data_IF_287352914902
#
_entry.id   IF_287352914902
#
_cell.length_a   1.000
_cell.length_b   1.000
_cell.length_c   1.000
_cell.angle_alpha   90.00
_cell.angle_beta   90.00
_cell.angle_gamma   90.00
#
_symmetry.space_group_name_H-M   'P 1'
#
loop_
_entity.id
_entity.type
_entity.pdbx_description
1 polymer ?
#
# COMPACT_ATOMS: atom_id res chain seq x y z
N UNK A 1 23.27 -55.18 -62.40
CA UNK A 1 22.93 -54.90 -63.93
C UNK A 1 21.75 -54.33 -62.89
N UNK A 2 21.73 -53.11 -63.11
CA UNK A 2 20.59 -51.82 -62.96
C UNK A 2 19.39 -51.91 -64.29
N UNK A 3 18.44 -51.19 -64.33
CA UNK A 3 17.77 -51.07 -65.20
C UNK A 3 16.83 -52.13 -65.82
N UNK A 4 15.87 -51.68 -64.33
CA UNK A 4 14.24 -52.47 -65.28
C UNK A 4 13.33 -52.13 -64.12
N UNK A 5 13.71 -51.35 -62.68
CA UNK A 5 12.49 -51.16 -62.08
C UNK A 5 12.26 -49.72 -61.66
N UNK A 6 12.93 -48.80 -62.85
CA UNK A 6 12.30 -47.25 -62.56
C UNK A 6 11.09 -46.80 -63.28
N UNK A 7 10.83 -47.47 -64.33
CA UNK A 7 9.45 -46.86 -65.09
C UNK A 7 8.16 -47.85 -64.27
N UNK A 8 7.94 -48.04 -63.60
CA UNK A 8 6.37 -48.79 -63.12
C UNK A 8 6.16 -47.88 -61.92
N UNK A 9 7.29 -47.07 -61.39
CA UNK A 9 7.35 -46.42 -60.04
C UNK A 9 6.43 -44.89 -60.60
N UNK A 10 6.58 -44.41 -61.64
CA UNK A 10 6.52 -43.45 -62.33
C UNK A 10 5.37 -42.89 -62.79
N UNK A 11 5.10 -44.15 -63.05
CA UNK A 11 3.13 -44.03 -63.79
C UNK A 11 2.60 -44.47 -62.45
N UNK A 12 2.81 -45.09 -61.46
CA UNK A 12 1.53 -45.23 -60.39
C UNK A 12 1.71 -43.87 -59.34
N UNK A 13 2.75 -42.90 -59.19
CA UNK A 13 2.94 -41.58 -58.68
C UNK A 13 2.34 -40.72 -59.23
N UNK A 14 2.34 -40.74 -60.60
CA UNK A 14 1.20 -39.69 -61.66
C UNK A 14 -0.19 -40.04 -61.60
N UNK A 15 -0.80 -41.21 -61.30
CA UNK A 15 -2.31 -41.49 -61.16
C UNK A 15 -2.71 -41.38 -59.81
N UNK A 16 -1.67 -41.75 -59.03
CA UNK A 16 -2.16 -40.72 -57.16
C UNK A 16 -2.45 -39.48 -57.15
N UNK A 17 -1.45 -38.89 -57.87
CA UNK A 17 -1.27 -37.31 -57.85
C UNK A 17 -2.71 -36.95 -58.95
N UNK A 18 -3.28 -37.36 -59.62
CA UNK A 18 -4.28 -36.72 -60.37
C UNK A 18 -5.48 -37.16 -60.22
N UNK A 19 -5.58 -38.46 -59.16
CA UNK A 19 -6.89 -38.79 -58.38
C UNK A 19 -7.05 -37.33 -56.82
N UNK A 20 -5.72 -37.29 -56.26
CA UNK A 20 -5.31 -36.30 -55.08
C UNK A 20 -6.09 -35.06 -55.60
N UNK A 21 -5.77 -34.58 -56.78
CA UNK A 21 -6.11 -33.48 -57.03
C UNK A 21 -7.67 -33.21 -57.70
N UNK A 22 -8.35 -34.33 -58.46
CA UNK A 22 -9.76 -34.79 -58.47
C UNK A 22 -10.68 -35.05 -57.05
N UNK A 23 -9.83 -34.66 -55.70
CA UNK A 23 -10.64 -35.00 -54.98
C UNK A 23 -10.49 -33.67 -53.65
N UNK A 24 -9.34 -32.73 -54.32
CA UNK A 24 -9.23 -31.62 -53.59
C UNK A 24 -9.45 -30.69 -54.35
N UNK A 25 -10.61 -30.24 -55.47
CA UNK A 25 -11.08 -29.51 -56.53
C UNK A 25 -12.35 -29.22 -55.84
N UNK A 26 -13.20 -29.86 -54.96
CA UNK A 26 -14.33 -30.23 -54.32
C UNK A 26 -14.82 -29.40 -53.43
N UNK A 27 -13.33 -29.41 -52.62
CA UNK A 27 -13.09 -28.86 -51.34
C UNK A 27 -13.18 -27.16 -51.04
N UNK A 28 -14.49 -26.47 -51.33
CA UNK A 28 -15.02 -25.17 -51.19
C UNK A 28 -14.08 -24.96 -49.70
N UNK A 29 -13.78 -24.03 -49.39
CA UNK A 29 -13.35 -23.60 -48.26
C UNK A 29 -14.32 -23.62 -47.29
N UNK A 30 -14.57 -24.71 -46.30
CA UNK A 30 -15.73 -24.38 -45.22
C UNK A 30 -15.40 -23.18 -44.70
N UNK A 31 -16.76 -22.52 -44.34
CA UNK A 31 -16.57 -20.95 -44.07
C UNK A 31 -16.75 -21.18 -43.04
N UNK A 32 -15.34 -20.81 -42.10
CA UNK A 32 -15.12 -20.67 -40.47
C UNK A 32 -17.20 -20.80 -39.99
N UNK A 33 -17.12 -22.48 -39.40
CA UNK A 33 -18.75 -22.38 -38.77
C UNK A 33 -18.58 -21.29 -37.61
N UNK A 34 -19.76 -20.70 -38.51
CA UNK A 34 -19.66 -19.24 -37.18
C UNK A 34 -21.45 -19.35 -36.96
N UNK A 35 -21.45 -18.98 -35.97
CA UNK A 35 -22.90 -19.13 -35.13
C UNK A 35 -23.51 -17.68 -35.68
N UNK A 36 -22.80 -16.92 -36.57
CA UNK A 36 -23.38 -15.66 -37.11
C UNK A 36 -23.93 -15.47 -38.21
N UNK A 37 -23.29 -17.29 -39.23
CA UNK A 37 -24.07 -17.19 -40.80
C UNK A 37 -25.08 -18.05 -40.47
N UNK A 38 -25.88 -17.51 -41.17
CA UNK A 38 -27.45 -18.09 -41.05
C UNK A 38 -27.09 -19.71 -41.89
N UNK A 39 -26.68 -19.22 -43.48
CA UNK A 39 -26.43 -21.29 -43.76
C UNK A 39 -25.62 -21.77 -42.81
N UNK A 40 -24.95 -21.80 -41.81
CA UNK A 40 -24.35 -22.60 -40.95
C UNK A 40 -24.56 -23.42 -39.81
N UNK A 41 -24.45 -24.46 -39.80
CA UNK A 41 -24.91 -25.65 -39.03
C UNK A 41 -25.02 -25.06 -37.80
N UNK A 42 -24.20 -24.38 -36.99
CA UNK A 42 -23.67 -23.43 -36.14
C UNK A 42 -24.74 -22.97 -35.24
N UNK A 43 -25.07 -22.02 -36.41
CA UNK A 43 -26.30 -20.60 -36.16
C UNK A 43 -27.48 -21.60 -35.88
N UNK A 44 -28.15 -22.88 -36.74
CA UNK A 44 -29.65 -23.25 -36.51
C UNK A 44 -29.24 -23.92 -34.96
N UNK A 45 -28.20 -24.46 -34.79
CA UNK A 45 -28.37 -25.04 -33.46
C UNK A 45 -28.28 -24.34 -32.39
N UNK A 46 -27.91 -22.76 -32.20
CA UNK A 46 -27.72 -22.07 -31.06
C UNK A 46 -29.01 -21.36 -31.66
N UNK A 47 -29.58 -21.49 -32.37
CA UNK A 47 -31.02 -20.29 -32.39
C UNK A 47 -31.87 -21.65 -31.73
N UNK A 48 -31.79 -22.52 -32.20
CA UNK A 48 -32.74 -23.57 -31.53
C UNK A 48 -32.82 -23.65 -29.96
N UNK A 49 -31.50 -24.12 -29.47
CA UNK A 49 -31.32 -23.97 -27.81
C UNK A 49 -31.92 -22.74 -27.25
N UNK A 50 -31.58 -21.24 -28.48
CA UNK A 50 -32.07 -20.16 -27.79
C UNK A 50 -33.73 -19.63 -27.41
N UNK A 51 -34.28 -20.64 -28.39
CA UNK A 51 -35.90 -20.76 -28.61
C UNK A 51 -36.95 -21.41 -27.22
N UNK A 52 -35.68 -22.17 -26.17
CA UNK A 52 -36.26 -22.67 -25.21
C UNK A 52 -35.61 -21.20 -23.50
N UNK A 53 -34.84 -21.12 -24.18
CA UNK A 53 -33.75 -20.76 -22.89
C UNK A 53 -33.45 -19.10 -23.11
N UNK A 54 -34.45 -18.17 -22.55
CA UNK A 54 -34.52 -16.67 -22.66
C UNK A 54 -33.66 -15.80 -23.50
N UNK A 55 -32.01 -15.83 -23.30
CA UNK A 55 -30.93 -15.38 -23.40
C UNK A 55 -29.17 -16.52 -23.79
N UNK A 56 -29.48 -16.63 -25.42
CA UNK A 56 -28.32 -17.25 -26.43
C UNK A 56 -28.54 -17.00 -27.37
N UNK A 57 -28.81 -15.78 -28.04
CA UNK A 57 -28.42 -15.56 -29.67
C UNK A 57 -27.41 -15.01 -29.64
N UNK A 58 -25.93 -15.52 -30.04
CA UNK A 58 -24.77 -15.13 -30.52
C UNK A 58 -25.20 -13.39 -30.92
N UNK A 59 -25.03 -12.48 -30.60
CA UNK A 59 -25.51 -10.92 -31.15
C UNK A 59 -24.41 -10.84 -32.50
N UNK A 60 -25.00 -10.98 -33.87
CA UNK A 60 -24.06 -10.93 -34.82
C UNK A 60 -24.37 -9.52 -35.55
N UNK A 61 -23.50 -8.66 -35.01
CA UNK A 61 -23.18 -7.05 -35.29
C UNK A 61 -21.14 -6.93 -35.41
N UNK A 62 -21.00 -5.90 -35.75
CA UNK A 62 -19.75 -5.85 -36.04
C UNK A 62 -18.70 -6.14 -34.68
N UNK A 63 -17.42 -6.38 -35.02
CA UNK A 63 -16.88 -6.44 -33.99
C UNK A 63 -16.36 -4.97 -32.95
N UNK A 64 -16.55 -4.91 -31.43
CA UNK A 64 -16.46 -3.69 -30.66
C UNK A 64 -15.12 -2.58 -31.12
N UNK A 65 -15.59 -1.47 -31.64
CA UNK A 65 -14.71 -0.73 -31.77
C UNK A 65 -14.47 0.48 -30.43
N UNK A 66 -12.87 1.03 -30.24
CA UNK A 66 -12.65 2.02 -29.52
C UNK A 66 -13.01 1.91 -27.93
N UNK A 67 -12.54 1.07 -26.88
CA UNK A 67 -13.09 0.80 -25.55
C UNK A 67 -12.24 2.09 -25.10
N UNK A 68 -12.48 2.73 -24.14
CA UNK A 68 -11.63 4.06 -23.08
C UNK A 68 -12.79 3.73 -22.07
N UNK A 69 -11.65 4.13 -20.33
CA UNK A 69 -12.84 4.72 -19.55
C UNK A 69 -12.16 5.71 -19.21
N UNK A 70 -12.62 7.01 -17.99
CA UNK A 70 -12.62 7.86 -17.75
C UNK A 70 -11.24 7.80 -16.40
N UNK A 71 -10.35 8.83 -15.91
CA UNK A 71 -9.38 8.68 -15.07
C UNK A 71 -10.01 7.90 -13.84
N UNK A 72 -9.40 7.11 -13.06
CA UNK A 72 -9.36 6.09 -11.96
C UNK A 72 -8.69 6.13 -11.09
N UNK A 73 -8.80 7.09 -10.12
CA UNK A 73 -7.98 7.80 -9.30
C UNK A 73 -9.00 8.03 -7.97
N UNK A 74 -9.30 7.22 -6.75
CA UNK A 74 -10.22 7.19 -6.15
C UNK A 74 -9.89 6.94 -4.60
N UNK A 75 -9.99 7.72 -3.60
CA UNK A 75 -9.68 7.44 -1.92
C UNK A 75 -10.23 7.01 -1.51
N UNK A 76 -9.77 6.38 -0.55
CA UNK A 76 -10.33 5.10 -0.05
C UNK A 76 -11.90 4.90 0.42
N UNK A 77 -12.68 4.33 0.47
CA UNK A 77 -14.42 4.37 1.15
C UNK A 77 -15.00 5.32 0.06
N UNK A 78 -14.36 5.45 -0.78
CA UNK A 78 -15.00 6.82 -1.83
C UNK A 78 -15.87 5.58 -3.03
N UNK A 79 -16.78 6.05 -3.32
CA UNK A 79 -17.57 5.46 -4.34
C UNK A 79 -17.19 5.28 -5.45
N UNK A 80 -17.14 4.70 -6.41
CA UNK A 80 -16.08 4.42 -7.73
C UNK A 80 -17.81 4.17 -8.55
N UNK A 81 -17.32 4.77 -9.42
CA UNK A 81 -18.46 4.64 -10.88
C UNK A 81 -17.11 5.04 -12.02
N UNK A 82 -16.98 3.83 -13.12
CA UNK A 82 -16.22 4.36 -14.09
C UNK A 82 -17.39 3.77 -15.51
N UNK A 83 -17.70 4.53 -16.26
CA UNK A 83 -18.71 4.12 -17.48
C UNK A 83 -17.81 4.16 -18.40
N UNK A 84 -17.75 3.50 -19.27
CA UNK A 84 -16.88 2.57 -20.30
C UNK A 84 -17.23 3.63 -21.32
N UNK A 85 -16.61 4.26 -22.23
CA UNK A 85 -16.70 5.06 -23.58
C UNK A 85 -16.21 3.35 -25.00
N UNK A 86 -17.62 3.28 -25.35
CA UNK A 86 -17.86 1.53 -26.44
C UNK A 86 -18.29 2.22 -27.56
N UNK A 87 -18.00 1.33 -28.77
CA UNK A 87 -18.72 1.19 -30.25
C UNK A 87 -18.78 0.03 -30.20
N UNK A 88 -20.16 -0.77 -30.42
CA UNK A 88 -20.47 -1.89 -30.68
C UNK A 88 -21.43 -2.27 -29.70
N UNK A 89 -22.69 -3.55 -30.20
CA UNK A 89 -23.72 -4.00 -29.83
C UNK A 89 -23.35 -5.40 -29.09
N UNK A 90 -24.15 -6.17 -27.68
CA UNK A 90 -24.50 -7.16 -27.52
C UNK A 90 -22.87 -7.35 -27.08
N UNK A 91 -22.24 -7.02 -26.30
CA UNK A 91 -20.91 -6.73 -25.48
C UNK A 91 -21.23 -7.59 -24.70
N UNK A 92 -19.74 -8.39 -24.12
CA UNK A 92 -19.57 -8.72 -22.71
C UNK A 92 -18.27 -8.47 -22.31
N UNK A 93 -18.23 -8.29 -21.19
CA UNK A 93 -16.80 -7.47 -20.90
C UNK A 93 -16.37 -8.56 -19.82
N UNK A 94 -14.70 -8.29 -19.78
CA UNK A 94 -13.94 -9.02 -18.28
C UNK A 94 -12.96 -7.59 -18.74
N UNK A 95 -12.20 -8.30 -16.94
CA UNK A 95 -11.51 -7.45 -17.01
C UNK A 95 -9.89 -8.35 -15.74
N UNK A 96 -9.15 -8.49 -16.17
CA UNK A 96 -7.96 -9.07 -15.79
C UNK A 96 -6.40 -8.08 -15.27
N UNK A 97 -5.76 -7.74 -14.20
CA UNK A 97 -6.25 -9.29 -13.32
C UNK A 97 -7.79 -9.27 -12.52
N UNK A 98 -7.90 -9.69 -11.68
CA UNK A 98 -9.65 -9.67 -10.79
C UNK A 98 -9.06 -8.23 -10.23
N UNK A 99 -10.32 -7.01 -9.72
CA UNK A 99 -10.39 -6.35 -8.75
C UNK A 99 -9.98 -6.60 -7.52
N UNK A 100 -9.76 -5.56 -7.20
CA UNK A 100 -9.63 -5.82 -5.10
C UNK A 100 -11.17 -5.92 -5.05
N UNK A 101 -11.30 -6.61 -3.85
CA UNK A 101 -12.24 -6.70 -3.03
C UNK A 101 -13.11 -5.76 -2.70
N UNK A 102 -14.46 -5.33 -2.94
CA UNK A 102 -15.46 -3.88 -3.19
C UNK A 102 -15.06 -2.98 -4.21
N UNK A 103 -14.62 -3.62 -5.15
CA UNK A 103 -14.83 -3.06 -6.55
C UNK A 103 -15.09 -3.98 -7.64
N UNK A 104 -15.99 -3.79 -8.23
CA UNK A 104 -16.48 -4.89 -9.43
C UNK A 104 -17.37 -3.99 -10.91
N UNK A 105 -17.05 -4.65 -11.90
CA UNK A 105 -16.91 -5.01 -13.14
C UNK A 105 -18.38 -5.56 -13.43
N UNK A 106 -19.57 -5.02 -14.27
CA UNK A 106 -21.08 -5.34 -14.64
C UNK A 106 -20.20 -5.94 -15.87
N UNK A 107 -20.39 -7.07 -16.44
CA UNK A 107 -20.42 -8.10 -17.55
C UNK A 107 -20.78 -7.42 -18.68
N UNK A 108 -21.98 -7.31 -18.76
CA UNK A 108 -23.21 -6.38 -19.18
C UNK A 108 -22.70 -4.77 -19.84
N UNK A 109 -22.66 -4.24 -18.63
CA UNK A 109 -22.49 -2.59 -19.34
C UNK A 109 -20.88 -2.32 -19.29
N UNK A 110 -20.09 -3.20 -18.62
CA UNK A 110 -18.64 -2.72 -18.60
C UNK A 110 -18.48 -1.49 -17.69
N UNK A 111 -19.87 -1.03 -16.58
CA UNK A 111 -19.23 -0.01 -15.35
C UNK A 111 -18.44 -0.74 -14.50
N UNK A 112 -17.42 -0.43 -13.86
CA UNK A 112 -16.87 -0.86 -12.78
C UNK A 112 -17.05 0.23 -11.98
N UNK A 113 -17.90 -0.22 -10.74
CA UNK A 113 -18.52 0.03 -9.59
C UNK A 113 -18.56 -0.24 -8.17
N UNK A 114 -18.77 -0.02 -6.91
CA UNK A 114 -18.54 -0.10 -5.81
C UNK A 114 -17.22 0.80 -4.98
N UNK A 115 -16.36 0.52 -3.68
CA UNK A 115 -16.22 0.94 -2.69
C UNK A 115 -15.22 0.24 -2.54
N UNK A 116 -13.75 1.00 -2.59
CA UNK A 116 -12.63 0.16 -2.07
C UNK A 116 -12.33 0.68 -0.30
N UNK A 117 -12.38 -0.44 0.24
CA UNK A 117 -11.56 -0.42 1.63
C UNK A 117 -10.37 -1.06 1.95
N UNK A 118 -9.41 -0.75 2.52
CA UNK A 118 -7.94 -1.69 2.47
C UNK A 118 -7.12 -0.50 3.16
N UNK A 119 -6.16 -1.27 3.60
CA UNK A 119 -4.79 -0.14 4.71
C UNK A 119 -4.12 -0.02 3.60
N UNK A 120 -3.73 -0.94 2.27
CA UNK A 120 -3.04 -0.53 1.62
C UNK A 120 -3.15 -0.17 0.51
N UNK A 121 -2.80 0.86 -0.50
CA UNK A 121 -3.07 1.16 -1.64
C UNK A 121 -3.05 0.28 -2.64
N UNK A 122 -3.40 0.51 -3.94
CA UNK A 122 -3.48 0.07 -5.39
C UNK A 122 -3.29 0.93 -6.29
N UNK A 123 -2.21 0.54 -7.21
CA UNK A 123 -1.71 0.95 -8.20
C UNK A 123 -1.63 -0.29 -9.49
N UNK A 124 -2.35 -0.28 -10.20
CA UNK A 124 -2.46 -1.35 -11.41
C UNK A 124 -3.16 -1.06 -12.09
N UNK A 125 -2.37 -1.85 -13.72
CA UNK A 125 -2.55 -1.51 -14.71
C UNK A 125 -4.00 -2.77 -15.11
N UNK A 126 -4.70 -2.49 -15.33
CA UNK A 126 -6.11 -3.88 -15.65
C UNK A 126 -6.43 -3.74 -17.25
N UNK A 127 -6.50 -4.98 -17.64
CA UNK A 127 -6.73 -4.88 -19.20
C UNK A 127 -8.37 -5.19 -19.40
N UNK A 128 -8.86 -3.85 -19.74
CA UNK A 128 -10.02 -4.38 -19.61
C UNK A 128 -10.64 -5.00 -21.01
N UNK A 129 -11.29 -6.23 -21.18
CA UNK A 129 -11.73 -6.30 -22.59
C UNK A 129 -13.09 -6.18 -22.97
N UNK A 130 -13.82 -5.71 -24.02
CA UNK A 130 -14.51 -6.27 -24.66
C UNK A 130 -15.00 -6.60 -26.04
N UNK A 131 -16.19 -7.59 -25.89
CA UNK A 131 -15.94 -8.81 -26.93
C UNK A 131 -17.98 -9.19 -27.13
N UNK A 132 -17.61 -9.90 -28.54
CA UNK A 132 -19.12 -10.39 -28.98
C UNK A 132 -18.31 -11.57 -29.73
N UNK A 133 -19.31 -12.13 -30.72
CA UNK A 133 -19.14 -13.30 -31.43
C UNK A 133 -17.96 -13.05 -32.30
N UNK A 134 -17.81 -11.36 -32.77
CA UNK A 134 -17.71 -11.01 -33.88
C UNK A 134 -16.20 -10.44 -33.56
N UNK A 135 -15.24 -10.43 -32.13
CA UNK A 135 -14.20 -9.67 -32.23
C UNK A 135 -14.07 -9.54 -30.75
N UNK A 136 -12.94 -8.67 -30.26
CA UNK A 136 -12.95 -8.00 -28.98
C UNK A 136 -11.72 -7.10 -29.50
N UNK A 137 -11.88 -5.93 -28.48
CA UNK A 137 -10.97 -4.63 -28.23
C UNK A 137 -10.83 -4.74 -26.50
N UNK A 138 -9.39 -4.37 -26.48
CA UNK A 138 -9.42 -4.20 -24.60
C UNK A 138 -8.09 -2.37 -24.93
N UNK A 139 -8.44 -2.25 -23.47
CA UNK A 139 -7.91 -1.07 -23.07
C UNK A 139 -7.08 -1.01 -21.67
N UNK A 140 -6.10 -0.62 -21.76
CA UNK A 140 -4.97 -0.56 -20.51
C UNK A 140 -5.81 0.03 -19.31
N UNK A 141 -6.29 0.21 -18.34
CA UNK A 141 -6.89 1.12 -17.38
C UNK A 141 -5.95 1.10 -15.79
N UNK A 142 -5.71 2.17 -16.07
CA UNK A 142 -4.38 2.16 -15.08
C UNK A 142 -5.30 2.85 -13.55
N UNK A 143 -5.90 2.18 -12.58
CA UNK A 143 -6.66 2.34 -11.24
C UNK A 143 -6.19 2.76 -10.12
N UNK A 144 -6.09 3.67 -10.07
CA UNK A 144 -5.35 4.29 -8.58
C UNK A 144 -6.67 3.93 -7.17
N UNK A 145 -6.11 3.75 -6.40
CA UNK A 145 -7.15 3.22 -4.69
C UNK A 145 -6.27 3.80 -4.14
N UNK A 146 -6.31 4.34 -3.03
CA UNK A 146 -5.62 5.14 -1.91
C UNK A 146 -6.02 4.28 -0.93
N UNK A 147 -4.99 3.29 -0.67
CA UNK A 147 -4.79 2.83 1.33
C UNK A 147 -4.95 4.47 2.44
N UNK A 148 -5.25 4.21 4.07
CA UNK A 148 -5.44 4.53 4.61
C UNK A 148 -4.56 5.55 4.71
N UNK A 149 -4.51 6.77 5.35
CA UNK A 149 -3.94 7.76 5.85
C UNK A 149 -2.88 7.40 7.05
N UNK A 150 -2.00 7.44 7.89
CA UNK A 150 -1.01 7.21 8.87
C UNK A 150 -2.20 8.22 9.73
N UNK A 151 -2.51 7.36 10.92
CA UNK A 151 -2.91 8.09 12.54
C UNK A 151 -2.65 9.46 12.70
N UNK A 152 -3.64 10.14 13.38
CA UNK A 152 -3.39 11.04 14.33
C UNK A 152 -2.50 10.73 15.14
N UNK A 153 -1.60 12.37 15.37
CA UNK A 153 -0.78 12.32 17.13
C UNK A 153 -0.81 12.25 17.54
N UNK A 154 -2.71 12.47 17.73
CA UNK A 154 -3.36 13.16 19.29
C UNK A 154 -2.81 14.68 19.48
N UNK A 155 -2.01 15.56 18.88
CA UNK A 155 -1.68 16.73 19.88
C UNK A 155 -2.35 17.55 18.96
N UNK A 156 -2.96 18.67 19.96
CA UNK A 156 -4.00 19.56 20.55
C UNK A 156 -3.76 21.06 20.00
N UNK A 157 -2.46 21.16 20.44
CA UNK A 157 -2.08 22.41 20.92
C UNK A 157 -0.82 22.77 20.06
N UNK A 158 -0.32 24.21 20.08
CA UNK A 158 0.44 24.52 18.98
C UNK A 158 1.74 25.09 20.05
N UNK A 159 2.76 25.48 19.52
CA UNK A 159 3.93 26.02 20.10
C UNK A 159 4.82 27.05 19.10
N UNK A 160 5.80 27.52 19.51
CA UNK A 160 6.61 28.53 18.74
C UNK A 160 7.75 27.99 18.80
N UNK A 161 8.71 28.51 18.43
CA UNK A 161 10.04 28.16 18.46
C UNK A 161 11.08 28.09 19.69
N UNK A 162 10.37 28.92 20.32
CA UNK A 162 10.63 28.69 21.99
C UNK A 162 10.08 27.96 23.02
N UNK A 163 9.01 27.38 22.97
CA UNK A 163 8.39 26.46 23.23
C UNK A 163 7.35 27.19 24.14
N UNK A 164 6.83 28.70 23.56
CA UNK A 164 5.68 28.83 23.94
C UNK A 164 4.34 28.36 23.49
N UNK A 165 3.67 28.07 24.35
CA UNK A 165 1.96 28.17 23.95
C UNK A 165 1.66 29.45 22.67
N UNK A 166 1.18 28.74 21.97
CA UNK A 166 0.84 30.13 20.45
C UNK A 166 -1.02 29.72 20.34
N UNK A 167 -1.58 30.67 19.98
CA UNK A 167 -2.49 30.05 19.33
C UNK A 167 -2.56 29.12 18.01
N UNK A 168 -3.10 28.21 17.89
CA UNK A 168 -3.39 27.24 16.34
C UNK A 168 -3.68 27.96 15.35
N UNK A 169 -4.49 28.98 15.09
CA UNK A 169 -5.35 29.91 14.30
C UNK A 169 -3.90 29.91 12.85
N UNK A 170 -4.09 29.38 11.78
CA UNK A 170 -3.42 29.47 10.76
C UNK A 170 -1.75 29.55 10.62
N UNK A 171 -1.20 28.21 12.01
CA UNK A 171 -0.17 28.19 11.98
C UNK A 171 0.30 26.75 11.00
N UNK A 172 -0.64 26.06 10.76
CA UNK A 172 -0.63 24.45 10.32
C UNK A 172 0.15 23.82 11.08
N UNK A 173 0.39 23.77 12.29
CA UNK A 173 0.91 22.91 12.93
C UNK A 173 0.12 21.50 12.93
N UNK A 174 0.54 20.74 13.18
CA UNK A 174 -0.29 19.13 13.85
C UNK A 174 -1.15 19.72 14.65
N UNK A 175 -1.47 19.97 15.78
CA UNK A 175 -2.54 20.40 16.86
C UNK A 175 -2.80 21.39 16.16
N UNK A 176 -3.06 21.79 15.09
CA UNK A 176 -3.66 22.65 13.97
C UNK A 176 -5.01 21.78 13.44
N UNK A 177 -4.29 21.24 12.30
CA UNK A 177 -4.43 20.18 11.36
C UNK A 177 -5.10 18.74 11.47
N UNK A 178 -4.23 18.22 12.51
CA UNK A 178 -5.02 17.10 13.16
C UNK A 178 -4.96 16.11 12.12
N UNK A 179 -4.49 16.12 11.22
CA UNK A 179 -4.55 15.20 9.99
C UNK A 179 -4.23 13.93 10.03
N UNK A 180 -5.05 13.00 9.24
CA UNK A 180 -4.68 11.50 9.37
C UNK A 180 -6.08 10.66 9.69
N UNK A 181 -5.75 9.54 10.30
CA UNK A 181 -6.66 8.30 10.43
C UNK A 181 -7.39 8.68 12.26
N UNK A 182 -7.99 8.94 12.69
CA UNK A 182 -8.61 8.20 14.02
C UNK A 182 -7.84 6.96 14.34
N UNK A 183 -7.47 6.84 15.23
CA UNK A 183 -7.20 5.15 15.64
C UNK A 183 -8.74 4.35 16.06
N UNK A 184 -8.58 3.42 15.36
CA UNK A 184 -9.72 2.54 15.56
C UNK A 184 -8.92 1.05 16.16
N UNK A 185 -9.11 0.52 17.11
CA UNK A 185 -9.08 -0.58 18.02
C UNK A 185 -10.16 -1.13 18.64
N UNK A 186 -10.20 -2.56 19.00
CA UNK A 186 -11.35 -3.17 20.00
C UNK A 186 -10.55 -4.25 20.60
N UNK A 187 -10.69 -4.00 22.32
CA UNK A 187 -9.87 -4.49 23.06
C UNK A 187 -9.93 -3.82 23.89
N UNK A 188 -9.06 -4.41 25.11
CA UNK A 188 -8.76 -5.85 25.28
C UNK A 188 -9.71 -6.84 25.07
N UNK A 189 -9.82 -7.86 24.60
CA UNK A 189 -10.95 -8.58 24.65
C UNK A 189 -10.69 -10.04 24.49
N UNK A 190 -10.97 -10.82 26.17
CA UNK A 190 -10.67 -11.97 26.11
C UNK A 190 -11.40 -13.18 25.09
N UNK A 191 -10.65 -14.02 24.39
CA UNK A 191 -10.91 -15.01 23.28
C UNK A 191 -11.09 -16.13 23.95
N UNK A 192 -10.07 -16.64 25.11
CA UNK A 192 -10.01 -17.33 25.78
C UNK A 192 -9.42 -17.76 27.28
N UNK A 193 -9.70 -18.19 27.80
CA UNK A 193 -9.15 -18.41 29.52
C UNK A 193 -8.46 -17.14 29.67
N UNK A 194 -6.56 -17.23 29.63
CA UNK A 194 -5.87 -16.14 30.20
C UNK A 194 -5.88 -15.20 28.57
N UNK A 195 -6.06 -15.53 27.66
CA UNK A 195 -6.01 -14.94 26.13
C UNK A 195 -6.51 -14.05 25.90
N UNK A 196 -5.75 -12.51 25.84
CA UNK A 196 -6.38 -10.93 25.68
C UNK A 196 -6.07 -10.60 24.13
N UNK A 197 -7.00 -10.74 23.50
CA UNK A 197 -6.25 -10.10 22.47
C UNK A 197 -6.74 -8.15 21.84
N UNK A 198 -6.05 -7.58 21.07
CA UNK A 198 -7.01 -6.28 20.84
C UNK A 198 -6.67 -6.37 19.07
N UNK A 199 -7.14 -5.94 18.69
CA UNK A 199 -7.80 -5.66 17.09
C UNK A 199 -7.28 -4.21 16.92
N UNK A 200 -6.33 -4.57 16.30
CA UNK A 200 -6.52 -2.23 14.72
C UNK A 200 -7.19 -2.76 13.57
N UNK A 201 -8.52 -2.67 13.79
CA UNK A 201 -9.70 -2.79 12.68
C UNK A 201 -9.41 -1.78 11.61
N UNK A 202 -8.20 -0.84 11.39
CA UNK A 202 -7.84 -0.31 10.01
C UNK A 202 -6.69 -1.49 9.30
N UNK A 203 -5.88 -1.97 10.10
CA UNK A 203 -4.92 -2.91 9.21
C UNK A 203 -5.03 -4.57 9.69
N UNK A 204 -6.58 -4.77 10.19
CA UNK A 204 -6.35 -6.27 10.63
C UNK A 204 -5.40 -7.09 11.50
N UNK A 205 -4.38 -6.33 11.98
CA UNK A 205 -3.61 -6.56 12.53
C UNK A 205 -4.28 -7.21 14.37
N UNK A 206 -3.79 -8.41 14.80
CA UNK A 206 -4.32 -8.45 16.31
C UNK A 206 -3.20 -8.96 17.25
N UNK A 207 -3.18 -8.21 17.87
CA UNK A 207 -1.96 -7.87 19.18
C UNK A 207 -2.38 -8.28 20.69
N UNK A 208 -1.31 -9.09 20.82
CA UNK A 208 -1.44 -9.62 22.28
C UNK A 208 -1.66 -8.32 23.06
N UNK A 209 -2.64 -7.96 23.93
CA UNK A 209 -3.08 -7.23 24.11
C UNK A 209 -2.14 -6.66 25.87
N UNK A 210 -1.42 -7.72 26.17
CA UNK A 210 -0.45 -7.20 27.09
C UNK A 210 1.00 -7.82 26.82
N UNK A 211 1.79 -6.60 27.42
CA UNK A 211 3.18 -7.05 27.03
C UNK A 211 3.59 -8.74 27.78
N UNK A 212 4.25 -9.34 26.98
CA UNK A 212 5.07 -10.16 27.62
C UNK A 212 5.15 -10.53 29.22
N UNK A 213 5.25 -11.29 29.66
CA UNK A 213 4.88 -11.79 31.36
C UNK A 213 3.60 -10.94 32.19
N UNK A 214 2.89 -10.37 31.52
CA UNK A 214 1.24 -10.18 31.73
C UNK A 214 0.35 -10.41 31.27
N UNK A 215 -0.90 -10.53 32.20
CA UNK A 215 -2.14 -10.82 31.36
C UNK A 215 -3.65 -10.29 32.16
N UNK A 216 -4.61 -10.68 31.34
CA UNK A 216 -5.90 -10.20 32.03
C UNK A 216 -6.34 -9.25 31.27
N UNK A 217 -7.47 -8.81 31.80
CA UNK A 217 -8.09 -7.64 30.99
C UNK A 217 -7.46 -6.51 30.91
N UNK A 218 -6.14 -5.84 32.30
CA UNK A 218 -5.91 -5.16 32.78
C UNK A 218 -4.26 -5.45 32.72
N UNK A 219 -3.91 -6.09 31.78
CA UNK A 219 -2.42 -6.78 31.95
C UNK A 219 -1.58 -6.71 33.28
N UNK A 220 -2.22 -7.45 34.23
CA UNK A 220 -1.36 -7.23 35.16
C UNK A 220 -0.11 -8.71 35.83
N UNK A 221 0.81 -8.43 36.28
CA UNK A 221 1.81 -9.28 36.28
C UNK A 221 3.34 -8.88 36.90
N UNK A 222 4.21 -9.13 36.03
CA UNK A 222 5.71 -8.85 35.82
C UNK A 222 6.48 -8.96 34.39
N UNK A 223 6.31 -7.70 33.71
CA UNK A 223 6.80 -7.56 32.43
C UNK A 223 8.22 -8.58 32.56
N UNK A 224 8.32 -9.81 30.84
CA UNK A 224 9.46 -10.27 30.75
C UNK A 224 10.42 -9.43 29.82
N UNK A 225 11.04 -9.41 30.23
CA UNK A 225 12.51 -8.33 29.62
C UNK A 225 13.73 -9.43 29.03
N UNK A 226 13.38 -9.40 27.47
CA UNK A 226 14.19 -10.60 27.12
C UNK A 226 14.46 -9.99 26.03
N UNK A 227 16.43 -10.55 25.57
CA UNK A 227 17.07 -10.63 24.47
C UNK A 227 15.73 -11.00 22.83
N UNK A 228 16.86 -10.24 21.80
CA UNK A 228 15.79 -10.46 20.68
C UNK A 228 15.56 -11.73 20.35
N UNK A 229 16.34 -12.92 20.57
CA UNK A 229 16.23 -14.25 20.31
C UNK A 229 15.59 -14.94 20.83
N UNK A 230 15.42 -14.64 22.65
CA UNK A 230 13.88 -14.58 23.76
C UNK A 230 12.63 -14.43 23.12
N UNK A 231 13.26 -12.90 22.58
CA UNK A 231 11.33 -12.22 21.71
C UNK A 231 10.56 -13.01 20.92
N UNK A 232 11.45 -13.49 19.63
CA UNK A 232 11.52 -14.35 19.07
C UNK A 232 10.57 -15.22 19.54
N UNK A 233 11.53 -16.17 19.92
CA UNK A 233 10.67 -17.42 20.75
C UNK A 233 9.70 -17.41 21.39
N UNK A 234 9.65 -16.35 22.53
CA UNK A 234 8.15 -16.17 23.19
C UNK A 234 6.93 -16.15 21.85
N UNK A 235 7.03 -15.40 20.52
CA UNK A 235 6.02 -14.66 20.02
C UNK A 235 6.09 -16.72 19.50
N UNK A 236 7.10 -16.93 19.26
CA UNK A 236 6.38 -18.46 18.45
C UNK A 236 5.94 -18.90 18.98
N UNK A 237 6.21 -19.01 20.02
CA UNK A 237 5.60 -20.41 21.11
C UNK A 237 4.31 -19.98 21.17
N UNK A 238 3.73 -19.11 21.06
CA UNK A 238 2.11 -18.76 21.18
C UNK A 238 1.44 -19.35 20.12
N UNK A 239 2.07 -19.75 19.07
CA UNK A 239 1.77 -20.53 18.01
C UNK A 239 0.91 -21.96 18.01
N UNK A 240 1.23 -22.33 19.80
CA UNK A 240 0.54 -23.29 19.84
C UNK A 240 -1.31 -22.98 20.42
N UNK A 241 -1.36 -22.14 20.00
CA UNK A 241 -2.94 -22.23 19.83
C UNK A 241 -3.34 -20.97 21.10
N UNK A 242 -2.68 -19.88 20.91
CA UNK A 242 -2.89 -18.77 22.18
C UNK A 242 -3.58 -18.15 20.93
N UNK A 243 -5.27 -17.89 22.12
CA UNK A 243 -6.34 -16.99 20.92
C UNK A 243 -6.95 -18.07 19.97
N UNK A 244 -6.65 -18.82 19.84
CA UNK A 244 -7.10 -19.76 18.24
C UNK A 244 -6.05 -19.59 17.51
N UNK A 245 -4.84 -18.95 17.79
CA UNK A 245 -4.15 -18.71 16.07
C UNK A 245 -2.80 -19.32 16.22
N UNK A 246 -2.42 -19.23 15.11
CA UNK A 246 -1.44 -19.81 14.93
C UNK A 246 -0.10 -19.40 13.77
N UNK A 247 -0.35 -17.72 14.15
CA UNK A 247 0.51 -16.84 13.18
C UNK A 247 0.79 -15.59 13.84
N UNK A 248 1.06 -15.94 15.06
CA UNK A 248 1.89 -15.16 15.96
C UNK A 248 3.32 -14.87 15.80
N UNK A 249 3.74 -13.71 15.93
CA UNK A 249 5.35 -13.28 15.50
C UNK A 249 5.39 -12.07 16.68
N UNK A 250 6.67 -11.88 16.32
CA UNK A 250 7.63 -10.51 16.92
C UNK A 250 7.01 -9.35 15.60
N UNK A 251 6.49 -8.47 16.27
CA UNK A 251 5.97 -7.41 15.31
C UNK A 251 7.53 -6.45 14.51
N UNK A 252 7.18 -6.25 13.26
CA UNK A 252 8.29 -5.34 12.65
C UNK A 252 7.78 -3.69 13.91
N UNK A 253 8.33 -3.05 13.11
CA UNK A 253 8.91 -1.77 13.76
C UNK A 253 7.56 -0.89 13.00
N UNK A 254 6.95 -0.94 11.68
CA UNK A 254 6.32 -0.45 11.33
C UNK A 254 5.16 -0.85 12.12
N UNK A 255 4.84 -2.09 12.04
CA UNK A 255 3.39 -2.53 12.94
C UNK A 255 3.71 -2.17 14.17
N UNK A 256 4.84 -2.11 15.73
CA UNK A 256 4.30 -1.80 16.55
C UNK A 256 4.40 -0.10 16.65
N UNK A 257 4.99 0.85 15.71
CA UNK A 257 4.92 2.17 15.36
C UNK A 257 3.29 2.54 15.29
N UNK A 258 2.90 1.78 14.54
CA UNK A 258 1.10 1.65 14.77
C UNK A 258 0.77 2.23 15.67
N UNK A 259 1.25 1.86 17.22
CA UNK A 259 0.38 1.92 18.19
C UNK A 259 0.91 3.11 18.87
N UNK A 260 1.70 3.78 18.73
CA UNK A 260 2.23 5.13 19.17
C UNK A 260 1.52 6.36 19.52
N UNK A 261 1.09 7.19 20.32
CA UNK A 261 0.31 8.40 20.12
C UNK A 261 1.69 9.15 20.71
N UNK A 262 1.58 10.35 20.09
CA UNK A 262 2.15 11.51 20.23
C UNK A 262 1.70 12.63 20.84
N UNK A 263 0.66 12.47 21.53
CA UNK A 263 -0.02 13.46 22.16
C UNK A 263 0.55 13.78 23.90
N UNK A 264 1.70 13.69 24.10
CA UNK A 264 2.44 13.92 25.18
C UNK A 264 2.32 12.99 26.22
N UNK A 265 1.11 11.79 26.25
CA UNK A 265 1.27 10.21 26.92
C UNK A 265 2.42 9.89 27.41
N UNK A 266 2.74 9.07 28.61
CA UNK A 266 3.55 8.41 28.68
C UNK A 266 2.74 7.40 29.23
N UNK A 267 2.79 6.03 29.50
CA UNK A 267 3.38 5.26 28.04
C UNK A 267 2.58 6.09 26.54
N UNK A 268 3.31 6.38 25.65
CA UNK A 268 2.75 6.99 24.08
C UNK A 268 2.35 5.68 23.24
N UNK A 269 1.18 5.47 24.04
CA UNK A 269 0.08 5.07 23.52
C UNK A 269 -1.07 4.81 23.58
N UNK A 270 -2.11 3.94 23.16
CA UNK A 270 -3.62 3.83 23.85
C UNK A 270 -4.28 3.06 24.62
N UNK A 271 -3.63 3.61 26.26
CA UNK A 271 -4.12 3.12 27.25
C UNK A 271 -5.10 2.25 27.19
N UNK A 272 -6.48 2.68 26.99
CA UNK A 272 -7.71 2.08 27.10
C UNK A 272 -8.00 0.62 26.02
N UNK A 273 -7.10 0.20 25.05
CA UNK A 273 -6.69 -0.76 24.49
C UNK A 273 -5.03 -1.46 24.51
N UNK A 274 -4.42 -1.15 24.86
CA UNK A 274 -3.31 -1.32 25.58
C UNK A 274 -2.57 -1.05 26.95
N UNK A 275 -3.76 -1.43 27.83
CA UNK A 275 -3.21 -1.06 29.19
C UNK A 275 -2.03 -1.65 29.94
N UNK A 276 -1.41 -0.70 30.88
CA UNK A 276 -0.28 -1.26 31.77
C UNK A 276 1.04 -1.88 31.11
N UNK A 277 1.03 -1.13 29.61
CA UNK A 277 2.30 -1.02 28.86
C UNK A 277 3.42 -1.00 29.33
N UNK A 278 4.44 -1.27 29.45
CA UNK A 278 5.62 -0.69 29.51
C UNK A 278 5.90 0.16 29.23
N UNK A 279 6.54 1.67 29.41
CA UNK A 279 6.97 2.13 28.57
C UNK A 279 8.36 2.27 27.86
N UNK A 280 9.47 1.42 28.58
CA UNK A 280 10.73 0.97 28.23
C UNK A 280 10.70 0.52 26.50
N UNK A 281 11.81 0.06 25.96
CA UNK A 281 12.02 -0.17 24.63
C UNK A 281 11.08 -1.45 24.53
N UNK A 282 10.54 -2.00 23.38
CA UNK A 282 10.12 -3.40 22.54
C UNK A 282 10.42 -3.49 21.91
N UNK A 283 10.93 -4.86 21.81
CA UNK A 283 11.84 -5.61 20.56
C UNK A 283 10.87 -5.46 19.23
N UNK A 284 11.12 -5.37 17.88
CA UNK A 284 10.64 -5.35 16.74
C UNK A 284 11.37 -6.64 16.07
N UNK A 285 11.05 -6.79 15.27
CA UNK A 285 11.20 -8.30 13.88
C UNK A 285 12.37 -7.94 12.93
N UNK A 286 11.95 -6.11 12.94
CA UNK A 286 12.90 -5.24 11.88
C UNK A 286 14.27 -5.59 12.17
N UNK A 287 14.52 -5.69 10.83
CA UNK A 287 16.50 -5.67 10.66
C UNK A 287 17.31 -4.27 10.98
N UNK A 288 18.39 -4.28 11.84
CA UNK A 288 19.26 -3.32 11.54
C UNK A 288 20.28 -3.16 10.61
N UNK A 289 20.17 -2.67 9.32
CA UNK A 289 20.60 -2.61 8.15
C UNK A 289 21.14 -0.52 8.94
N UNK A 290 22.88 -0.65 8.77
CA UNK A 290 23.80 -1.66 8.11
C UNK A 290 24.64 -2.81 8.53
N UNK A 291 24.24 -2.70 10.37
CA UNK A 291 24.82 -3.65 10.83
C UNK A 291 23.75 -5.12 11.70
N UNK A 292 23.67 -5.89 10.14
CA UNK A 292 22.57 -6.88 10.71
C UNK A 292 22.73 -8.20 11.27
N UNK A 293 24.07 -7.88 11.93
CA UNK A 293 24.74 -9.25 12.71
C UNK A 293 24.60 -8.92 14.07
N UNK A 294 24.77 -7.83 14.47
CA UNK A 294 24.56 -7.27 15.75
C UNK A 294 23.07 -6.34 16.42
N UNK A 295 23.04 -5.57 15.79
CA UNK A 295 21.72 -4.36 15.89
C UNK A 295 20.47 -5.02 15.92
N UNK A 296 19.28 -4.50 16.52
CA UNK A 296 17.97 -4.28 15.96
C UNK A 296 17.20 -3.70 16.66
N UNK A 297 16.46 -3.54 15.70
CA UNK A 297 15.27 -1.83 15.92
C UNK A 297 14.31 -2.06 17.84
N UNK A 298 14.06 -1.60 18.01
CA UNK A 298 13.30 -1.59 19.28
C UNK A 298 12.39 -0.02 19.16
N UNK A 299 11.45 -0.38 19.75
CA UNK A 299 10.32 1.35 19.52
C UNK A 299 10.05 1.21 21.46
N UNK A 300 10.46 2.51 21.69
CA UNK A 300 10.23 2.59 22.92
C UNK A 300 8.82 3.31 23.29
N UNK A 301 7.73 3.19 24.19
CA UNK A 301 6.44 3.33 24.49
C UNK A 301 6.75 4.67 25.56
N UNK A 302 8.03 5.12 25.62
CA UNK A 302 8.46 6.43 26.77
C UNK A 302 7.65 7.44 26.48
N UNK A 303 7.77 7.64 24.95
CA UNK A 303 7.45 8.87 24.40
C UNK A 303 7.27 8.53 22.61
N UNK A 304 7.97 7.13 22.57
CA UNK A 304 7.59 6.88 21.22
C UNK A 304 9.14 7.22 20.02
N UNK A 305 10.47 7.19 20.70
CA UNK A 305 11.68 6.86 19.98
C UNK A 305 11.40 5.63 19.36
N UNK A 306 12.04 5.57 18.24
CA UNK A 306 12.24 4.70 17.21
C UNK A 306 14.09 4.22 17.51
N UNK A 307 14.53 3.24 17.79
CA UNK A 307 16.06 3.25 17.86
C UNK A 307 16.38 2.28 17.98
N UNK A 308 18.10 1.84 17.64
CA UNK A 308 18.70 0.45 17.55
C UNK A 308 18.93 0.46 18.78
N UNK A 309 19.43 -1.08 19.01
CA UNK A 309 20.25 -1.60 20.27
C UNK A 309 20.73 -2.83 20.00
N UNK A 310 21.72 -3.37 20.78
CA UNK A 310 22.72 -4.42 20.41
C UNK A 310 21.33 -5.61 20.72
N UNK A 311 21.31 -6.93 20.27
CA UNK A 311 20.08 -7.49 20.24
C UNK A 311 20.59 -8.70 21.34
N UNK A 312 21.48 -8.38 21.96
CA UNK A 312 21.47 -9.31 23.39
C UNK A 312 21.18 -8.30 24.72
N UNK A 313 20.89 -6.89 24.28
CA UNK A 313 20.27 -6.57 25.48
C UNK A 313 18.91 -7.01 25.86
N UNK A 314 18.16 -6.17 26.90
CA UNK A 314 16.87 -7.13 27.04
C UNK A 314 16.51 -5.45 26.91
N UNK A 315 14.96 -5.95 26.21
CA UNK A 315 13.29 -4.96 25.60
C UNK A 315 12.25 -5.68 25.97
N UNK A 316 10.82 -5.39 26.05
CA UNK A 316 10.22 -5.60 26.22
C UNK A 316 9.35 -6.38 24.85
N UNK A 317 8.14 -7.04 25.54
CA UNK A 317 8.35 -7.69 24.05
C UNK A 317 6.43 -7.81 23.86
N UNK A 318 5.91 -7.75 22.39
CA UNK A 318 4.44 -7.55 22.23
C UNK A 318 4.39 -8.35 21.31
N UNK A 319 3.63 -9.58 20.87
CA UNK A 319 3.66 -10.31 19.56
C UNK A 319 2.17 -9.53 19.09
N UNK A 320 2.74 -10.31 17.77
CA UNK A 320 0.97 -9.51 16.56
C UNK A 320 0.91 -11.00 16.32
N UNK A 321 -0.14 -10.47 15.18
CA UNK A 321 -0.76 -11.97 14.11
C UNK A 321 -1.52 -11.23 13.56
N UNK A 322 -2.10 -12.27 12.18
CA UNK A 322 -3.04 -11.62 10.88
C UNK A 322 -2.12 -10.81 9.55
N UNK A 323 -2.39 -9.81 8.84
CA UNK A 323 -1.57 -9.61 7.75
C UNK A 323 -0.23 -9.02 8.54
N UNK A 324 0.61 -8.92 6.96
CA UNK A 324 1.60 -7.91 7.35
C UNK A 324 1.01 -6.54 6.66
N UNK A 325 1.72 -5.53 7.09
CA UNK A 325 1.86 -4.26 6.45
C UNK A 325 2.49 -4.26 4.98
N UNK A 326 1.76 -3.23 3.98
CA UNK A 326 1.73 -3.65 3.00
C UNK A 326 3.74 -2.91 2.40
N UNK A 327 4.13 -3.23 1.62
CA UNK A 327 5.45 -2.52 1.31
C UNK A 327 5.52 -1.04 0.79
N UNK A 328 6.04 -0.52 1.18
CA UNK A 328 5.97 1.10 0.47
C UNK A 328 5.69 1.49 -1.27
N UNK A 329 4.77 2.03 -1.52
CA UNK A 329 3.88 1.99 -3.01
C UNK A 329 4.04 3.44 -3.27
N UNK A 330 4.91 4.11 -4.55
CA UNK A 330 5.41 5.21 -4.72
C UNK A 330 4.62 5.41 -6.07
N UNK A 331 4.15 6.55 -6.65
CA UNK A 331 4.14 6.72 -8.05
C UNK A 331 5.00 8.74 -8.60
N UNK A 332 5.73 8.32 -8.42
CA UNK A 332 6.05 9.58 -9.49
C UNK A 332 4.96 10.57 -10.47
N UNK A 333 4.65 11.47 -10.01
CA UNK A 333 3.56 12.54 -10.66
C UNK A 333 4.23 13.17 -12.38
N UNK A 334 5.58 13.42 -12.41
CA UNK A 334 5.97 13.85 -13.44
C UNK A 334 6.27 15.70 -13.29
N UNK A 335 5.20 15.81 -12.28
CA UNK A 335 5.34 17.33 -11.84
C UNK A 335 6.13 18.00 -10.53
N UNK A 336 7.01 16.85 -10.51
CA UNK A 336 8.21 17.33 -9.17
C UNK A 336 7.10 16.59 -7.79
N UNK A 337 6.25 16.05 -7.72
CA UNK A 337 5.55 15.62 -6.73
C UNK A 337 5.17 13.92 -6.85
N UNK A 338 5.76 13.52 -5.56
CA UNK A 338 5.32 11.57 -5.57
C UNK A 338 4.37 11.46 -4.45
N UNK A 339 3.55 10.27 -5.55
CA UNK A 339 1.96 10.08 -4.42
C UNK A 339 2.49 8.92 -3.47
N UNK A 340 2.00 8.55 -3.01
CA UNK A 340 2.10 7.34 -1.86
C UNK A 340 0.87 6.96 -1.69
N UNK A 341 0.69 6.00 -2.48
CA UNK A 341 -0.55 5.38 -2.87
C UNK A 341 -0.86 5.06 -1.52
N UNK A 342 -0.08 4.20 -0.84
CA UNK A 342 -0.60 3.76 0.45
C UNK A 342 -1.35 4.52 1.70
N UNK A 343 -1.06 5.69 1.40
CA UNK A 343 -1.39 6.70 2.13
C UNK A 343 -2.40 8.08 1.80
N UNK A 344 -2.67 7.89 0.37
CA UNK A 344 -2.83 8.81 -0.25
C UNK A 344 -2.14 10.27 -0.33
N UNK A 345 -1.06 10.46 0.69
CA UNK A 345 -0.39 11.46 1.03
C UNK A 345 0.71 11.77 -0.39
N UNK A 346 0.98 13.16 -0.58
CA UNK A 346 1.70 13.70 -1.91
C UNK A 346 2.70 14.95 -1.47
N UNK A 347 3.78 14.37 -2.01
CA UNK A 347 5.12 14.90 -1.16
C UNK A 347 5.89 15.61 -2.47
N UNK A 348 6.47 16.64 -1.79
CA UNK A 348 7.46 17.07 -2.22
C UNK A 348 8.63 16.44 -2.91
N UNK A 349 9.34 16.38 -4.34
CA UNK A 349 9.86 15.53 -4.70
C UNK A 349 11.51 15.61 -3.63
N UNK A 350 11.75 16.81 -3.56
CA UNK A 350 13.08 17.30 -3.22
C UNK A 350 12.84 17.80 -2.24
N UNK A 351 13.99 17.64 -1.29
CA UNK A 351 14.23 18.08 -0.31
C UNK A 351 14.57 20.02 -0.29
N UNK A 352 13.73 20.88 0.76
CA UNK A 352 13.84 22.30 0.62
C UNK A 352 14.86 22.80 0.21
N UNK A 353 15.15 23.30 -0.82
CA UNK A 353 16.52 24.03 -1.44
C UNK A 353 17.21 23.01 -2.48
N UNK A 354 16.59 22.31 -2.61
CA UNK A 354 16.59 21.34 -4.10
C UNK A 354 15.56 20.82 -5.32
N UNK A 355 15.81 20.75 -6.43
CA UNK A 355 15.19 21.13 -7.55
C UNK A 355 15.60 20.23 -8.44
N UNK A 356 14.45 19.84 -9.51
CA UNK A 356 14.01 19.27 -10.84
C UNK A 356 14.30 17.46 -10.75
N UNK A 357 14.21 16.89 -11.23
CA UNK A 357 13.84 15.59 -11.52
C UNK A 357 14.64 15.13 -11.24
N UNK A 358 16.18 15.20 -10.94
CA UNK A 358 16.81 15.19 -9.71
C UNK A 358 17.71 14.96 -8.79
N UNK A 359 16.66 16.46 -8.28
CA UNK A 359 16.76 16.92 -7.17
C UNK A 359 18.07 17.44 -6.53
N UNK A 360 18.63 18.49 -7.80
CA UNK A 360 20.30 19.29 -7.68
C UNK A 360 20.19 20.43 -6.78
N UNK A 361 21.29 20.92 -6.57
CA UNK A 361 21.47 22.23 -5.87
C UNK A 361 21.88 21.69 -4.45
N UNK A 362 21.59 22.84 -3.59
CA UNK A 362 21.85 23.00 -2.50
C UNK A 362 21.01 22.56 -1.35
N UNK A 363 20.81 21.52 -1.01
CA UNK A 363 20.19 21.53 0.38
C UNK A 363 19.71 22.40 1.59
N UNK A 364 18.59 22.90 1.79
CA UNK A 364 18.68 24.17 2.88
C UNK A 364 18.42 23.30 4.70
N UNK A 365 19.01 23.80 4.97
CA UNK A 365 18.77 23.06 6.81
C UNK A 365 18.14 24.46 7.29
N UNK A 366 16.93 24.26 7.70
CA UNK A 366 16.44 25.70 8.26
C UNK A 366 16.19 25.36 10.06
N UNK A 367 16.09 26.24 11.03
CA UNK A 367 14.88 26.06 11.94
C UNK A 367 13.24 25.45 12.02
N UNK A 368 13.25 25.06 13.23
CA UNK A 368 12.00 24.50 12.99
C UNK A 368 10.52 26.13 12.19
N UNK A 369 10.25 26.66 12.92
CA UNK A 369 9.98 27.76 12.81
C UNK A 369 9.92 27.87 11.32
N UNK A 370 11.67 28.33 10.42
CA UNK A 370 11.26 28.07 8.92
C UNK A 370 10.79 27.19 8.60
N UNK A 371 11.14 26.33 8.83
CA UNK A 371 10.39 24.98 7.85
C UNK A 371 9.17 24.87 8.10
N UNK A 372 8.27 25.17 8.84
CA UNK A 372 6.82 25.37 8.72
C UNK A 372 6.61 26.63 7.64
N UNK A 373 7.25 27.59 7.91
CA UNK A 373 7.23 29.02 6.84
C UNK A 373 7.36 28.39 5.14
N UNK A 374 9.22 27.58 5.06
CA UNK A 374 8.61 27.09 3.54
C UNK A 374 7.91 26.19 3.14
N UNK A 375 7.47 25.53 3.68
CA UNK A 375 6.57 24.26 3.70
C UNK A 375 4.65 25.07 3.33
N UNK A 376 4.64 25.89 4.18
CA UNK A 376 3.43 26.75 4.04
C UNK A 376 3.42 27.89 2.96
N UNK A 377 4.63 28.09 2.29
CA UNK A 377 4.71 29.20 1.25
C UNK A 377 5.26 28.49 0.34
N UNK A 378 5.33 27.18 -0.05
CA UNK A 378 5.71 26.47 -1.16
C UNK A 378 4.48 26.25 -2.18
N UNK A 379 4.76 27.02 -3.27
CA UNK A 379 4.02 26.65 -4.10
C UNK A 379 4.50 25.78 -5.32
N UNK A 380 4.01 24.60 -6.03
CA UNK A 380 4.54 23.76 -6.25
C UNK A 380 3.04 22.91 -6.46
N UNK A 381 2.80 22.65 -7.47
CA UNK A 381 1.52 21.32 -8.27
C UNK A 381 -0.14 22.35 -8.14
N UNK A 382 -0.22 23.30 -7.82
CA UNK A 382 -1.06 23.90 -7.06
C UNK A 382 -1.76 23.64 -5.99
N UNK A 383 -0.96 23.07 -5.02
CA UNK A 383 -1.14 22.32 -3.23
C UNK A 383 -1.07 23.38 -2.63
N UNK A 384 -1.95 23.07 -1.67
CA UNK A 384 -1.70 23.59 0.00
C UNK A 384 -0.80 22.54 0.21
N UNK A 385 0.44 22.99 1.00
CA UNK A 385 1.54 22.83 1.12
C UNK A 385 1.98 22.53 2.90
N UNK A 386 2.48 21.63 3.51
CA UNK A 386 2.49 22.12 4.96
C UNK A 386 3.86 21.22 5.65
N UNK A 387 4.40 21.13 6.61
CA UNK A 387 5.11 20.34 7.32
C UNK A 387 4.60 18.87 7.55
N UNK A 388 4.99 18.38 7.71
CA UNK A 388 4.16 16.59 7.78
C UNK A 388 4.46 16.47 9.66
N UNK A 389 3.17 15.49 9.82
CA UNK A 389 3.35 15.13 11.37
C UNK A 389 4.28 14.03 10.97
N UNK A 390 4.59 13.75 12.25
CA UNK A 390 5.99 12.43 12.87
C UNK A 390 5.14 11.03 11.95
N UNK A 391 3.76 10.90 12.54
CA UNK A 391 3.28 9.66 11.60
C UNK A 391 3.53 9.83 9.93
N UNK A 392 3.28 10.89 9.30
CA UNK A 392 3.25 11.31 8.22
C UNK A 392 4.44 10.44 7.69
N UNK A 393 5.79 11.87 8.19
CA UNK A 393 6.98 11.72 7.76
C UNK A 393 7.65 10.39 7.73
N UNK A 394 7.46 9.48 9.14
CA UNK A 394 7.52 8.17 9.71
C UNK A 394 6.93 7.60 8.31
N UNK A 395 6.13 7.11 7.58
CA UNK A 395 5.58 6.46 6.12
C UNK A 395 6.41 6.32 4.97
N UNK A 396 7.48 7.71 5.29
CA UNK A 396 8.28 7.03 3.70
C UNK A 396 9.43 6.40 4.32
N UNK A 397 10.13 5.76 5.64
CA UNK A 397 10.84 5.22 6.29
C UNK A 397 11.39 4.03 5.54
N UNK A 398 12.03 3.50 4.92
CA UNK A 398 12.26 2.27 4.49
C UNK A 398 13.43 1.42 5.50
N UNK A 399 13.34 0.69 5.90
CA UNK A 399 14.00 0.26 7.42
C UNK A 399 14.64 -0.52 7.18
N UNK A 400 14.74 -1.54 5.60
CA UNK A 400 15.53 -2.33 4.92
C UNK A 400 16.95 -1.49 4.20
N UNK A 401 16.47 -0.44 3.93
CA UNK A 401 17.73 0.29 3.74
C UNK A 401 19.05 1.08 4.60
N UNK A 402 19.87 1.26 4.17
CA UNK A 402 20.62 1.85 5.43
C UNK A 402 20.93 3.33 5.78
N UNK A 403 21.20 3.83 4.27
CA UNK A 403 21.63 5.80 4.34
C UNK A 403 21.59 6.09 3.18
N UNK A 404 20.24 7.06 2.19
CA UNK A 404 19.31 7.09 3.66
C UNK A 404 18.38 5.87 3.72
N UNK A 405 18.10 5.76 4.35
CA UNK A 405 16.48 4.97 5.40
C UNK A 405 15.32 5.42 4.16
N UNK A 406 15.23 5.86 3.20
CA UNK A 406 14.02 6.21 2.43
C UNK A 406 14.35 5.98 0.31
N UNK A 407 13.37 5.59 0.20
CA UNK A 407 13.57 5.11 -1.66
C UNK A 407 14.37 6.08 -2.27
N UNK A 408 15.43 5.82 -2.94
CA UNK A 408 15.81 7.10 -3.66
C UNK A 408 15.34 7.22 -5.14
N UNK A 409 15.08 6.45 -5.88
CA UNK A 409 14.74 6.09 -7.17
C UNK A 409 13.34 7.51 -6.74
N UNK A 410 11.98 7.19 -6.05
CA UNK A 410 11.01 8.45 -5.82
C UNK A 410 12.16 9.58 -5.22
N UNK A 411 12.97 9.90 -4.16
CA UNK A 411 13.17 10.86 -3.70
C UNK A 411 14.75 11.22 -3.63
N UNK A 412 15.23 11.28 -4.69
CA UNK A 412 16.33 11.38 -5.21
C UNK A 412 17.04 12.66 -4.44
N UNK A 413 18.76 12.02 -4.08
CA UNK A 413 19.41 13.46 -3.37
C UNK A 413 18.71 13.41 -1.60
N UNK A 414 18.35 12.43 -1.39
CA UNK A 414 17.69 12.82 0.15
C UNK A 414 18.95 12.97 1.58
N UNK A 415 19.00 13.51 1.80
CA UNK A 415 19.66 13.65 3.07
C UNK A 415 19.83 13.07 3.97
N UNK A 416 20.93 12.39 4.40
CA UNK A 416 21.00 11.10 5.52
C UNK A 416 21.27 11.81 6.51
N UNK A 417 19.98 12.81 7.00
CA UNK A 417 19.78 13.67 8.52
C UNK A 417 18.88 13.91 8.76
N UNK A 418 18.56 14.82 9.51
CA UNK A 418 17.27 14.84 10.41
C UNK A 418 16.22 15.85 9.90
N UNK A 419 15.58 15.35 9.43
CA UNK A 419 14.31 16.44 8.98
C UNK A 419 13.03 16.34 9.87
N UNK A 420 12.67 17.90 9.98
CA UNK A 420 11.28 18.31 10.66
C UNK A 420 10.07 17.24 10.12
N UNK A 421 9.75 17.55 11.78
CA UNK A 421 8.01 17.17 11.60
C UNK A 421 7.88 18.73 12.04
N UNK A 422 5.76 18.69 11.75
CA UNK A 422 5.42 19.54 12.47
C UNK A 422 4.95 19.17 14.15
N UNK A 423 5.02 18.40 14.25
CA UNK A 423 4.76 17.61 16.05
C UNK A 423 5.86 17.92 16.82
N UNK A 424 5.20 18.73 17.61
CA UNK A 424 6.28 19.32 18.83
C UNK A 424 6.34 17.78 20.01
N UNK A 425 7.67 18.25 20.44
CA UNK A 425 7.70 17.21 21.44
C UNK A 425 7.13 17.30 22.72
N UNK A 426 7.32 16.20 24.02
CA UNK A 426 6.32 16.61 25.69
C UNK A 426 7.00 17.61 25.72
N UNK A 427 8.36 17.77 25.90
CA UNK A 427 9.02 19.27 26.18
C UNK A 427 9.09 20.30 24.67
N UNK A 428 8.25 21.35 25.12
CA UNK A 428 8.00 21.87 23.75
C UNK A 428 9.12 23.21 23.11
N UNK A 429 9.59 23.04 23.79
CA UNK A 429 11.31 23.56 23.16
C UNK A 429 12.02 22.70 21.92
N UNK A 430 11.43 21.65 22.05
CA UNK A 430 12.17 20.25 20.93
C UNK A 430 10.87 20.36 19.76
N UNK A 431 10.90 19.60 18.84
CA UNK A 431 9.49 18.92 18.13
C UNK A 431 10.68 17.37 17.19
N UNK A 432 9.45 16.44 16.94
CA UNK A 432 10.01 15.28 16.34
C UNK A 432 10.72 15.75 15.27
N UNK A 433 11.87 14.95 15.07
CA UNK A 433 12.49 14.61 13.25
C UNK A 433 12.26 13.28 13.32
N UNK A 434 12.73 13.11 12.02
CA UNK A 434 12.75 11.85 10.95
C UNK A 434 14.23 11.65 10.54
N UNK A 435 15.11 10.75 11.35
CA UNK A 435 16.42 10.98 10.87
C UNK A 435 16.27 9.37 9.85
N UNK A 436 16.54 10.14 8.60
CA UNK A 436 16.96 9.26 6.94
C UNK A 436 18.18 8.55 7.44
N UNK A 437 19.43 9.49 8.12
CA UNK A 437 20.43 7.79 8.29
C UNK A 437 20.24 7.27 9.27
N UNK A 438 22.02 6.80 9.75
CA UNK A 438 21.69 5.71 10.67
C UNK A 438 21.58 6.07 12.10
N UNK A 439 21.04 4.79 13.11
CA UNK A 439 20.82 5.04 14.61
C UNK A 439 19.46 5.34 14.47
N UNK A 440 19.23 6.34 15.44
CA UNK A 440 17.56 6.37 15.74
C UNK A 440 17.10 7.10 14.61
N UNK A 441 15.63 6.67 14.33
CA UNK A 441 15.13 6.95 13.04
C UNK A 441 13.98 8.21 13.71
N UNK A 442 13.15 7.86 14.86
CA UNK A 442 12.20 8.88 15.19
C UNK A 442 12.69 9.73 16.73
N UNK A 443 13.38 10.54 16.44
CA UNK A 443 13.79 11.43 18.44
C UNK A 443 13.37 12.83 18.85
N UNK A 444 13.76 13.24 19.25
CA UNK A 444 13.34 14.67 19.61
C UNK A 444 14.72 15.51 19.04
N UNK A 445 15.09 16.61 18.65
CA UNK A 445 15.19 17.80 18.37
C UNK A 445 15.02 18.86 18.95
N UNK A 446 15.91 19.97 19.17
CA UNK A 446 15.63 21.19 19.92
C UNK A 446 15.35 22.41 18.50
N UNK A 447 13.75 22.85 19.03
CA UNK A 447 13.69 23.82 17.94
C UNK A 447 14.55 24.68 17.62
N UNK A 448 15.06 25.08 18.05
CA UNK A 448 16.45 26.36 17.50
C UNK A 448 17.80 25.40 17.04
N UNK A 449 17.73 24.54 16.92
CA UNK A 449 18.74 23.93 15.88
C UNK A 449 18.49 24.09 14.05
N UNK A 450 19.09 23.03 13.26
CA UNK A 450 18.73 22.93 12.09
C UNK A 450 18.59 21.48 11.72
N UNK A 451 17.32 21.39 10.71
CA UNK A 451 17.19 20.24 10.33
C UNK A 451 17.09 20.56 8.75
N UNK A 452 17.14 19.50 7.72
CA UNK A 452 16.11 19.58 6.36
C UNK A 452 14.67 19.47 6.75
N UNK A 453 14.32 19.48 5.26
CA UNK A 453 12.78 19.44 5.17
C UNK A 453 12.11 19.41 4.58
N UNK A 454 11.06 18.41 4.00
CA UNK A 454 10.69 17.61 3.09
C UNK A 454 8.72 18.04 3.16
N UNK A 455 7.89 18.93 2.51
CA UNK A 455 6.67 19.30 2.61
C UNK A 455 5.90 18.36 1.85
N UNK A 456 4.55 18.05 2.86
CA UNK A 456 3.36 17.17 2.18
C UNK A 456 2.27 17.80 1.81
N UNK A 457 1.35 17.27 1.00
CA UNK A 457 0.01 17.83 1.16
C UNK A 457 -0.56 16.80 1.27
N UNK A 458 -2.15 16.70 1.23
CA UNK A 458 -3.29 15.67 1.37
C UNK A 458 -3.60 15.29 0.02
N UNK A 459 -3.74 14.30 0.32
CA UNK A 459 -4.08 13.47 -1.15
C UNK A 459 -5.32 14.19 -2.22
N UNK A 460 -5.52 13.80 -3.31
CA UNK A 460 -7.02 14.40 -4.12
C UNK A 460 -7.97 14.05 -2.78
#
# INVERSE_FOLDING_TARGET
MRTRNSFRSFFKSVLFSILSFLILANCNLKSVDNACNPESKSYWETFFLSAGSSNLIPFCGPAPQSLSYPAAVFANGTPISLTPNITGGGLTFSITPPLPSGVVLDPRTGVISGSYIGYGGVDTIYQVKAFNSSGSVSYSLELILYGIAPLKTGQTSCWDGSGALVSCTGTKHDGELKNGTLPSFTGPTNVSGTDYTTTDNLSGLIWKSCSEGTTGATCTGTWSNLDWAGSNTACNALNSGYAGRTDWRLASAKELAAMLNYDGTSPATYSSYFPNTNGSGHWTSTIYVPISATDRWYVSFTDGIIGETIQTNTNNVRCVSGPTLPSVLLKNNGDSTVTDVNTGLIWAQCSAGLSGSACTGTATSLNWTNALLACNSLSLGGRVWRLPSVNELRSLTDLSLANPTVNTSYFPNTMSSNYWTSTTYTNPTDAWVIQFGSGNIVMNYTKGGTAYTRCVATGP
#
